data_IF_316244508254
#
_entry.id   IF_316244508254
#
_cell.length_a   1.000
_cell.length_b   1.000
_cell.length_c   1.000
_cell.angle_alpha   90.00
_cell.angle_beta   90.00
_cell.angle_gamma   90.00
#
_symmetry.space_group_name_H-M   'P 1'
#
loop_
_entity.id
_entity.type
_entity.pdbx_description
1 polymer ?
#
# COMPACT_ATOMS: atom_id res chain seq x y z
N UNK A 1 -10.90 1.48 -20.98
CA UNK A 1 -9.47 1.65 -22.07
C UNK A 1 -9.65 2.81 -22.36
N UNK A 2 -10.83 3.15 -23.44
CA UNK A 2 -11.03 4.05 -24.47
C UNK A 2 -11.14 5.20 -23.52
N UNK A 3 -11.58 5.61 -22.89
CA UNK A 3 -12.07 6.77 -22.09
C UNK A 3 -10.60 7.57 -21.54
N UNK A 4 -9.25 5.95 -21.04
CA UNK A 4 -8.39 6.85 -20.52
C UNK A 4 -7.74 7.46 -21.17
N UNK A 5 -7.70 6.73 -22.74
CA UNK A 5 -6.62 7.13 -23.68
C UNK A 5 -7.24 8.92 -23.93
N UNK A 6 -8.69 8.76 -24.25
CA UNK A 6 -8.54 9.88 -24.26
C UNK A 6 -9.10 11.11 -23.42
N UNK A 7 -8.55 10.85 -21.84
CA UNK A 7 -8.42 11.65 -20.99
C UNK A 7 -6.97 12.21 -21.49
N UNK A 8 -5.87 11.07 -21.67
CA UNK A 8 -4.87 11.48 -21.75
C UNK A 8 -4.55 12.41 -22.86
N UNK A 9 -5.30 11.95 -24.36
CA UNK A 9 -5.44 13.32 -25.43
C UNK A 9 -5.57 14.43 -24.67
N UNK A 10 -6.56 14.80 -23.90
CA UNK A 10 -7.43 15.93 -23.99
C UNK A 10 -6.11 16.74 -23.11
N UNK A 11 -5.82 16.06 -21.84
CA UNK A 11 -4.62 16.91 -21.28
C UNK A 11 -3.41 17.34 -21.99
N UNK A 12 -3.32 16.81 -22.95
CA UNK A 12 -2.11 17.07 -24.04
C UNK A 12 -2.45 17.88 -24.67
N UNK A 13 -3.48 17.91 -25.33
CA UNK A 13 -3.84 18.66 -26.61
C UNK A 13 -4.29 20.23 -25.68
N UNK A 14 -4.50 20.54 -24.75
CA UNK A 14 -5.28 21.25 -23.75
C UNK A 14 -3.49 21.81 -22.62
N UNK A 15 -2.57 21.28 -23.13
CA UNK A 15 -0.50 21.85 -22.34
C UNK A 15 -1.06 21.60 -20.73
N UNK A 16 -2.36 20.75 -20.67
CA UNK A 16 -2.30 20.23 -18.98
C UNK A 16 -1.03 19.75 -18.42
N UNK A 17 -0.02 20.13 -17.57
CA UNK A 17 1.33 19.81 -17.46
C UNK A 17 1.27 19.69 -16.18
N UNK A 18 0.59 18.84 -15.38
CA UNK A 18 0.35 18.74 -13.50
C UNK A 18 0.57 17.10 -13.17
N UNK A 19 1.22 16.71 -12.21
CA UNK A 19 1.70 15.59 -11.61
C UNK A 19 0.53 14.89 -11.10
N UNK A 20 0.05 13.93 -11.12
CA UNK A 20 -0.83 13.74 -10.70
C UNK A 20 -0.85 12.22 -10.07
N UNK A 21 -1.72 11.54 -9.07
CA UNK A 21 -1.78 9.88 -9.02
C UNK A 21 -3.20 9.66 -8.99
N UNK A 22 -3.26 8.80 -8.39
CA UNK A 22 -4.40 7.29 -8.65
C UNK A 22 -4.60 6.71 -6.97
N UNK A 23 -4.55 7.46 -5.78
CA UNK A 23 -4.48 6.93 -4.82
C UNK A 23 -5.69 6.00 -4.34
N UNK A 24 -6.41 5.38 -4.87
CA UNK A 24 -7.58 4.25 -4.80
C UNK A 24 -6.92 3.25 -5.34
N UNK A 25 -7.11 2.28 -5.03
CA UNK A 25 -7.44 0.64 -5.59
C UNK A 25 -8.06 0.83 -7.26
N UNK A 26 -7.18 0.56 -8.21
CA UNK A 26 -7.45 0.77 -9.67
C UNK A 26 -8.06 -0.86 -10.09
N UNK A 27 -8.65 -1.18 -10.80
CA UNK A 27 -8.92 -2.29 -11.78
C UNK A 27 -7.98 -2.20 -12.33
N UNK A 28 -7.07 -3.59 -11.68
CA UNK A 28 -5.55 -3.68 -12.53
C UNK A 28 -5.70 -4.65 -14.15
N UNK A 29 -6.78 -5.32 -14.28
CA UNK A 29 -7.18 -5.39 -15.79
C UNK A 29 -7.21 -4.50 -16.70
N UNK A 30 -7.94 -3.38 -16.40
CA UNK A 30 -7.81 -2.33 -17.69
C UNK A 30 -7.02 -1.02 -17.85
N UNK A 31 -5.32 -1.84 -16.99
CA UNK A 31 -4.40 -1.50 -16.96
C UNK A 31 -3.19 -2.10 -17.92
N UNK A 32 -3.38 -1.82 -19.30
CA UNK A 32 -2.93 -2.73 -20.01
C UNK A 32 -0.97 -2.05 -20.30
N UNK A 33 -0.15 -2.39 -20.88
CA UNK A 33 0.79 -1.05 -21.25
C UNK A 33 0.60 -0.29 -22.16
N UNK A 34 -0.54 -0.26 -23.07
CA UNK A 34 -0.51 1.50 -23.47
C UNK A 34 -0.99 1.86 -22.85
N UNK A 35 -2.19 1.85 -21.83
CA UNK A 35 -2.92 2.49 -20.91
C UNK A 35 -1.96 3.19 -20.07
N UNK A 36 -1.08 2.35 -19.68
CA UNK A 36 0.13 2.88 -18.52
C UNK A 36 1.21 3.90 -18.63
N UNK A 37 1.62 3.53 -20.22
CA UNK A 37 2.41 4.66 -21.29
C UNK A 37 1.74 5.82 -21.75
N UNK A 38 0.40 5.91 -21.71
CA UNK A 38 -0.60 6.83 -21.85
C UNK A 38 -0.68 7.89 -20.56
N UNK A 39 -1.20 7.35 -19.92
CA UNK A 39 -1.12 7.52 -17.82
C UNK A 39 0.50 8.33 -17.61
N UNK A 40 1.44 7.21 -18.16
CA UNK A 40 2.95 7.93 -17.90
C UNK A 40 3.10 9.53 -18.87
N UNK A 41 2.73 9.29 -20.21
CA UNK A 41 3.25 10.38 -20.56
C UNK A 41 2.55 11.80 -20.28
N UNK A 42 1.63 11.79 -19.36
CA UNK A 42 0.39 12.71 -19.03
C UNK A 42 1.05 12.80 -17.40
N UNK A 43 2.19 12.92 -17.38
CA UNK A 43 2.73 12.90 -15.56
C UNK A 43 2.01 12.07 -14.50
N UNK A 44 1.02 10.77 -14.87
CA UNK A 44 1.12 10.09 -13.68
C UNK A 44 2.01 9.69 -12.39
N UNK A 45 2.22 10.09 -11.70
CA UNK A 45 3.41 10.19 -11.03
C UNK A 45 3.13 8.32 -9.33
N UNK A 46 2.42 8.23 -9.11
CA UNK A 46 1.96 7.52 -8.46
C UNK A 46 -0.06 6.51 -8.30
N UNK A 47 -0.15 5.46 -8.36
CA UNK A 47 -0.79 4.48 -8.81
C UNK A 47 -0.74 2.94 -7.81
N UNK A 48 -2.06 3.29 -7.32
CA UNK A 48 -2.58 2.28 -6.38
C UNK A 48 -3.47 1.16 -6.68
N UNK A 49 -2.84 -0.30 -6.78
CA UNK A 49 -3.67 -1.24 -7.15
C UNK A 49 -4.16 -2.09 -5.54
N UNK A 50 -5.31 -2.87 -5.77
CA UNK A 50 -6.10 -3.35 -4.42
C UNK A 50 -5.98 -4.81 -5.12
N UNK A 51 -4.98 -5.63 -5.10
CA UNK A 51 -5.38 -7.03 -5.04
C UNK A 51 -6.27 -7.93 -4.04
N UNK A 52 -5.70 -7.52 -2.65
CA UNK A 52 -6.43 -7.98 -1.80
C UNK A 52 -5.80 -8.75 -0.57
N UNK A 53 -5.29 -10.14 -1.77
CA UNK A 53 -5.07 -11.55 -1.24
C UNK A 53 -4.35 -12.08 -2.59
N UNK A 54 -3.01 -12.57 -2.29
CA UNK A 54 -2.30 -13.62 -3.16
C UNK A 54 -2.85 -15.06 -2.94
N UNK A 55 -4.32 -15.36 -2.56
CA UNK A 55 -4.71 -16.81 -2.57
C UNK A 55 -6.34 -16.05 -3.73
N UNK A 56 -6.17 -17.24 -4.48
CA UNK A 56 -7.38 -17.31 -5.38
C UNK A 56 -8.64 -17.96 -4.43
N UNK A 57 -7.99 -18.68 -3.53
CA UNK A 57 -9.52 -19.20 -2.58
C UNK A 57 -10.11 -18.07 -1.93
N UNK A 58 -9.11 -17.45 -1.30
CA UNK A 58 -9.49 -15.83 -0.32
C UNK A 58 -10.00 -14.99 -1.24
N UNK A 59 -9.70 -15.23 -2.66
CA UNK A 59 -10.20 -14.17 -3.63
C UNK A 59 -11.87 -14.27 -3.67
N UNK A 60 -11.56 -15.70 -3.92
CA UNK A 60 -12.78 -16.24 -4.07
C UNK A 60 -14.13 -16.20 -2.89
N UNK A 61 -13.56 -16.42 -1.85
CA UNK A 61 -14.13 -16.02 -0.35
C UNK A 61 -15.23 -14.63 -0.35
N UNK A 62 -13.98 -13.61 -0.65
CA UNK A 62 -14.33 -12.59 -0.54
C UNK A 62 -14.92 -11.37 -2.04
N UNK A 63 -15.52 -12.47 -2.71
CA UNK A 63 -16.19 -12.30 -4.32
C UNK A 63 -15.38 -11.19 -5.25
N UNK A 64 -14.00 -11.58 -5.13
CA UNK A 64 -12.74 -10.01 -5.52
C UNK A 64 -12.56 -11.17 -7.09
N UNK A 65 -13.43 -10.67 -8.11
CA UNK A 65 -12.91 -10.92 -9.38
C UNK A 65 -11.66 -10.22 -10.23
N UNK A 66 -10.35 -10.89 -9.70
CA UNK A 66 -9.41 -10.36 -10.11
C UNK A 66 -8.58 -11.43 -10.57
N UNK A 67 -7.94 -11.67 -11.12
CA UNK A 67 -6.61 -12.44 -11.78
C UNK A 67 -5.44 -12.34 -11.60
N UNK A 68 -4.47 -12.78 -10.01
CA UNK A 68 -2.83 -12.23 -9.93
C UNK A 68 -1.99 -11.98 -10.67
N UNK A 69 -2.20 -12.76 -11.96
CA UNK A 69 -0.97 -12.47 -13.08
C UNK A 69 -1.56 -11.14 -13.99
N UNK A 70 -2.86 -11.07 -14.21
CA UNK A 70 -2.89 -9.62 -14.61
C UNK A 70 -2.37 -7.99 -13.95
N UNK A 71 -2.76 -8.77 -12.28
CA UNK A 71 -1.81 -7.98 -11.55
C UNK A 71 -1.08 -7.57 -11.77
N UNK A 72 0.15 -8.54 -11.70
CA UNK A 72 1.40 -8.73 -11.77
C UNK A 72 1.82 -7.88 -13.13
N UNK A 73 1.43 -8.36 -14.03
CA UNK A 73 1.66 -7.85 -15.30
C UNK A 73 1.71 -6.34 -15.38
N UNK A 74 0.31 -5.46 -15.04
CA UNK A 74 0.24 -4.23 -15.29
C UNK A 74 1.11 -3.51 -14.17
N UNK A 75 1.28 -4.01 -13.04
CA UNK A 75 2.15 -3.46 -12.36
C UNK A 75 3.54 -3.40 -12.54
N UNK A 76 4.47 -4.67 -13.39
CA UNK A 76 5.53 -4.33 -14.30
C UNK A 76 5.43 -3.40 -15.15
N UNK A 77 4.04 -2.86 -15.50
CA UNK A 77 4.15 -1.93 -16.64
C UNK A 77 4.70 -0.77 -15.89
N UNK A 78 3.36 -0.51 -14.72
CA UNK A 78 4.00 0.53 -13.89
C UNK A 78 5.36 1.25 -13.52
N UNK A 79 6.36 -0.27 -12.93
CA UNK A 79 6.98 0.06 -12.11
C UNK A 79 8.53 0.25 -13.73
N UNK A 80 7.88 -0.64 -14.90
CA UNK A 80 8.76 -0.26 -16.48
C UNK A 80 8.78 1.52 -16.90
N UNK A 81 7.55 2.17 -16.64
CA UNK A 81 7.43 3.27 -16.59
C UNK A 81 7.60 4.55 -15.88
N UNK A 82 8.69 3.83 -14.89
CA UNK A 82 8.81 5.18 -13.09
C UNK A 82 7.52 5.46 -12.61
N UNK A 83 6.38 4.83 -12.50
CA UNK A 83 5.15 4.84 -11.75
C UNK A 83 5.53 4.33 -10.34
N UNK A 84 4.93 5.36 -9.19
CA UNK A 84 5.42 4.56 -7.78
C UNK A 84 4.30 3.68 -7.46
N UNK A 85 4.80 2.29 -7.71
CA UNK A 85 3.31 1.75 -7.76
C UNK A 85 3.43 1.15 -6.32
N UNK A 86 2.12 1.19 -5.63
CA UNK A 86 1.31 0.53 -4.15
C UNK A 86 0.13 -0.43 -4.34
N UNK A 87 0.88 -1.84 -3.75
CA UNK A 87 -0.23 -2.74 -3.88
C UNK A 87 -1.15 -3.33 -2.41
N UNK A 88 -2.02 -2.79 -1.92
CA UNK A 88 -2.71 -3.16 -0.98
C UNK A 88 -3.08 -4.74 -0.84
N UNK A 89 -3.16 -5.41 0.45
CA UNK A 89 -3.21 -6.69 0.90
C UNK A 89 -3.97 -6.17 2.06
N UNK A 90 -4.87 -7.07 2.13
CA UNK A 90 -5.46 -7.64 3.55
C UNK A 90 -5.40 -9.19 4.05
N UNK A 91 -4.79 -9.46 5.39
CA UNK A 91 -5.25 -10.68 5.81
C UNK A 91 -6.05 -11.08 6.78
N UNK A 92 -6.63 -12.08 7.37
CA UNK A 92 -7.84 -12.34 8.33
C UNK A 92 -8.75 -12.52 7.80
N UNK A 93 -9.37 -12.56 6.90
CA UNK A 93 -10.84 -12.59 6.08
C UNK A 93 -11.38 -13.65 7.41
N UNK A 94 -12.77 -13.37 7.60
CA UNK A 94 -13.15 -15.11 8.32
C UNK A 94 -13.54 -15.97 6.93
N UNK A 95 -12.87 -16.99 7.72
CA UNK A 95 -12.65 -18.36 6.88
C UNK A 95 -11.74 -18.32 6.07
N UNK A 96 -10.81 -17.46 6.39
CA UNK A 96 -9.06 -17.52 5.71
C UNK A 96 -8.30 -18.38 6.36
N UNK A 97 -7.63 -19.58 5.83
CA UNK A 97 -7.00 -20.30 6.70
C UNK A 97 -5.49 -20.11 6.72
N UNK A 98 -4.52 -19.89 7.81
CA UNK A 98 -2.94 -20.21 7.22
C UNK A 98 -2.41 -20.42 5.79
N UNK A 99 -2.46 -21.14 5.34
CA UNK A 99 -1.92 -21.80 4.12
C UNK A 99 -2.07 -20.57 2.78
N UNK A 100 -3.57 -20.10 3.14
CA UNK A 100 -4.26 -19.04 2.27
C UNK A 100 -3.24 -17.93 2.31
N UNK A 101 -3.16 -17.03 3.86
CA UNK A 101 -2.33 -16.45 4.55
C UNK A 101 -1.14 -15.97 3.81
N UNK A 102 -0.48 -17.34 3.99
CA UNK A 102 1.13 -17.59 3.49
C UNK A 102 0.99 -16.98 2.08
N UNK A 103 -0.25 -17.37 1.20
CA UNK A 103 0.04 -17.13 -0.11
C UNK A 103 0.02 -15.55 -0.15
N UNK A 104 -0.77 -14.64 0.10
CA UNK A 104 -0.71 -13.44 0.74
C UNK A 104 0.73 -12.70 0.83
N UNK A 105 1.30 -13.45 1.99
CA UNK A 105 2.65 -12.61 2.30
C UNK A 105 3.80 -12.98 1.48
N UNK A 106 3.61 -14.53 0.94
CA UNK A 106 4.69 -14.43 -0.71
C UNK A 106 4.38 -13.70 -1.34
N UNK A 107 3.03 -13.50 -2.21
CA UNK A 107 2.69 -12.39 -3.07
C UNK A 107 3.22 -10.69 -2.94
N UNK A 108 3.37 -10.57 -1.19
CA UNK A 108 3.72 -9.40 -1.02
C UNK A 108 5.30 -9.23 -1.23
N UNK A 109 5.71 -10.36 -0.95
CA UNK A 109 7.34 -10.49 -1.35
C UNK A 109 7.68 -10.51 -2.86
N UNK A 110 6.85 -11.03 -3.23
CA UNK A 110 7.11 -11.03 -5.07
C UNK A 110 6.52 -9.73 -5.92
N UNK A 111 5.83 -8.44 -5.20
CA UNK A 111 5.41 -7.39 -5.33
C UNK A 111 7.04 -6.66 -5.53
N UNK A 112 6.98 -6.71 -3.86
CA UNK A 112 8.91 -5.79 -3.28
C UNK A 112 9.83 -6.35 -4.53
N UNK A 113 9.89 -7.46 -4.53
CA UNK A 113 10.86 -8.31 -6.00
C UNK A 113 10.98 -7.53 -7.52
N UNK A 114 8.91 -7.17 -7.97
CA UNK A 114 8.63 -7.34 -9.14
C UNK A 114 9.53 -5.56 -8.98
N UNK A 115 9.52 -4.50 -8.12
CA UNK A 115 9.67 -3.17 -7.76
C UNK A 115 8.64 -2.03 -7.72
N UNK A 116 7.36 -2.87 -6.71
CA UNK A 116 6.31 -2.29 -6.02
C UNK A 116 7.62 -1.67 -4.85
N UNK A 117 6.94 -0.44 -4.79
CA UNK A 117 7.79 0.61 -4.08
C UNK A 117 6.93 0.54 -2.11
N UNK A 118 5.62 0.35 -2.20
CA UNK A 118 4.66 0.48 -1.10
C UNK A 118 4.02 -0.99 -1.19
N UNK A 119 4.19 -1.69 0.00
CA UNK A 119 3.35 -2.84 -0.39
C UNK A 119 2.53 -3.41 1.30
N UNK A 120 2.10 -2.39 2.19
CA UNK A 120 1.29 -2.52 2.83
C UNK A 120 0.47 -3.75 3.05
N UNK A 121 0.48 -3.99 4.22
CA UNK A 121 -0.91 -5.18 4.35
C UNK A 121 -1.44 -4.90 5.82
N UNK A 122 -3.18 -5.02 5.71
CA UNK A 122 -3.71 -4.65 6.81
C UNK A 122 -4.73 -5.58 7.14
N UNK A 123 -5.19 -5.65 8.03
CA UNK A 123 -6.12 -6.66 8.89
C UNK A 123 -7.68 -6.20 8.09
N UNK A 124 -7.83 -7.69 7.86
CA UNK A 124 -9.98 -7.20 7.48
C UNK A 124 -10.43 -6.22 8.78
N UNK A 125 -11.00 -6.11 8.14
CA UNK A 125 -12.26 -5.29 9.17
C UNK A 125 -13.90 -5.16 8.27
N UNK A 126 -14.94 -5.17 8.85
CA UNK A 126 -15.95 -5.33 8.71
C UNK A 126 -16.68 -3.74 8.45
N UNK A 127 -16.50 -3.50 7.27
CA UNK A 127 -17.59 -2.49 6.93
C UNK A 127 -18.93 -2.47 7.19
N UNK A 128 -19.54 -1.66 7.75
CA UNK A 128 -20.99 -1.36 7.41
C UNK A 128 -21.19 -1.25 5.99
N UNK A 129 -22.61 -2.79 5.88
CA UNK A 129 -22.97 -2.15 4.48
C UNK A 129 -22.21 -3.34 3.90
N UNK A 130 -21.66 -4.33 4.02
CA UNK A 130 -20.95 -4.99 2.99
C UNK A 130 -21.59 -6.65 3.78
N UNK A 131 -21.45 -7.50 2.66
CA UNK A 131 -22.21 -9.01 3.29
C UNK A 131 -21.24 -9.26 4.37
N UNK A 132 -19.69 -9.10 4.63
CA UNK A 132 -19.15 -10.41 5.90
C UNK A 132 -19.51 -9.20 6.57
N UNK A 133 -20.00 -7.97 6.86
CA UNK A 133 -20.44 -7.48 7.99
C UNK A 133 -21.54 -7.62 8.34
N UNK A 134 -22.72 -8.16 7.41
CA UNK A 134 -24.08 -8.51 7.81
C UNK A 134 -23.84 -9.66 8.47
N UNK A 135 -22.97 -10.93 8.11
CA UNK A 135 -23.14 -12.07 8.47
C UNK A 135 -22.41 -11.88 10.19
N UNK A 136 -21.63 -11.22 10.39
CA UNK A 136 -20.49 -10.94 11.47
C UNK A 136 -21.53 -10.22 12.58
N UNK A 137 -22.24 -9.47 12.15
CA UNK A 137 -23.35 -8.75 13.49
C UNK A 137 -24.24 -9.86 13.40
N UNK A 138 -25.05 -10.82 12.54
CA UNK A 138 -25.66 -11.59 12.94
C UNK A 138 -25.39 -12.99 13.59
N UNK A 139 -24.16 -13.59 13.19
CA UNK A 139 -23.28 -13.95 14.34
C UNK A 139 -22.96 -13.49 15.73
N UNK A 140 -23.48 -12.29 16.02
CA UNK A 140 -23.23 -11.93 17.06
C UNK A 140 -21.42 -11.45 17.20
N UNK A 141 -20.81 -11.74 16.45
CA UNK A 141 -19.27 -11.19 16.38
C UNK A 141 -19.16 -9.82 16.22
N UNK A 142 -20.16 -9.18 16.19
CA UNK A 142 -19.97 -7.67 15.84
C UNK A 142 -21.00 -6.92 16.80
N UNK A 143 -20.32 -6.01 17.73
CA UNK A 143 -20.92 -5.13 18.41
C UNK A 143 -21.08 -3.57 18.27
N UNK A 144 -22.30 -2.88 17.83
CA UNK A 144 -22.08 -1.28 16.99
C UNK A 144 -21.89 -0.52 18.46
N UNK A 145 -20.65 -0.39 19.18
CA UNK A 145 -20.46 0.76 20.01
C UNK A 145 -19.52 1.31 19.01
N UNK A 146 -18.74 2.70 20.19
CA UNK A 146 -17.88 3.43 19.77
C UNK A 146 -16.53 3.06 20.12
N UNK A 147 -16.09 1.38 20.35
CA UNK A 147 -15.21 0.95 20.35
C UNK A 147 -14.77 -0.24 18.85
N UNK A 148 -16.34 -0.44 18.37
CA UNK A 148 -16.21 -0.94 16.86
C UNK A 148 -16.27 0.08 15.73
N UNK A 149 -16.53 1.83 16.17
CA UNK A 149 -16.17 2.26 15.14
C UNK A 149 -14.58 3.16 15.14
N UNK A 150 -14.75 3.13 16.45
CA UNK A 150 -13.10 3.69 16.56
C UNK A 150 -12.01 2.36 15.91
N UNK A 151 -12.37 1.53 15.84
CA UNK A 151 -11.71 0.13 15.39
C UNK A 151 -11.56 0.23 13.59
N UNK A 152 -12.54 0.57 13.20
CA UNK A 152 -12.42 1.27 11.89
C UNK A 152 -11.48 2.56 11.62
N UNK A 153 -11.19 3.10 12.31
CA UNK A 153 -10.75 4.80 12.06
C UNK A 153 -9.18 3.99 12.50
N UNK A 154 -8.68 3.68 12.96
CA UNK A 154 -7.35 2.95 13.76
C UNK A 154 -6.90 2.49 11.92
N UNK A 155 -7.28 1.43 10.92
CA UNK A 155 -7.22 0.79 10.05
C UNK A 155 -6.23 1.52 9.14
N UNK A 156 -5.90 2.67 8.66
CA UNK A 156 -4.85 3.25 8.02
C UNK A 156 -3.48 3.83 9.33
N UNK A 157 -3.69 3.11 10.44
CA UNK A 157 -2.82 3.54 11.12
C UNK A 157 -1.57 2.41 11.37
N UNK A 158 -0.32 2.41 11.25
CA UNK A 158 0.59 1.32 11.41
C UNK A 158 0.76 1.16 12.67
N UNK A 159 0.01 0.69 13.08
CA UNK A 159 0.42 0.56 14.59
C UNK A 159 1.12 -0.31 15.45
N UNK A 160 2.07 -0.14 16.06
CA UNK A 160 2.93 -1.02 16.48
C UNK A 160 2.52 -2.01 17.67
N UNK A 161 1.27 -1.64 17.86
CA UNK A 161 0.44 -2.50 18.94
C UNK A 161 -0.79 -3.23 18.37
N UNK A 162 -0.81 -4.55 18.60
CA UNK A 162 -2.42 -5.60 17.97
C UNK A 162 -3.28 -4.85 18.67
N UNK A 163 -4.02 -3.63 18.28
CA UNK A 163 -5.14 -2.91 18.16
C UNK A 163 -6.54 -3.44 17.79
N UNK A 164 -6.63 -4.51 17.04
CA UNK A 164 -7.45 -4.74 15.97
C UNK A 164 -8.02 -6.20 16.82
N UNK A 165 -9.57 -5.95 16.63
CA UNK A 165 -10.13 -7.70 16.92
C UNK A 165 -9.70 -8.59 15.49
N UNK A 166 -9.51 -9.95 15.90
CA UNK A 166 -9.52 -10.63 14.68
C UNK A 166 -10.85 -10.80 14.29
N UNK A 167 -11.56 -11.20 13.82
CA UNK A 167 -12.83 -11.85 12.69
C UNK A 167 -12.90 -13.39 12.10
N UNK A 168 -11.38 -13.67 11.93
CA UNK A 168 -11.12 -14.79 11.59
C UNK A 168 -11.17 -15.92 12.74
N UNK A 169 -11.53 -17.41 12.60
CA UNK A 169 -11.43 -18.32 13.62
C UNK A 169 -10.90 -19.19 13.45
N UNK A 170 -9.33 -19.09 12.83
CA UNK A 170 -8.23 -19.67 12.82
C UNK A 170 -7.09 -19.15 13.26
N UNK A 171 -7.05 -17.94 13.47
CA UNK A 171 -6.25 -17.23 13.89
C UNK A 171 -6.31 -15.32 14.78
N UNK A 172 -5.61 -15.71 15.60
CA UNK A 172 -6.03 -14.68 16.64
C UNK A 172 -5.39 -13.56 16.09
N UNK A 173 -5.53 -12.38 16.85
CA UNK A 173 -5.23 -10.57 16.40
C UNK A 173 -3.87 -10.76 16.80
N UNK A 174 -3.22 -11.29 17.91
CA UNK A 174 -1.28 -11.53 17.72
C UNK A 174 -1.20 -12.12 17.07
N UNK A 175 -0.90 -13.50 16.31
CA UNK A 175 -1.01 -13.87 15.16
C UNK A 175 -0.97 -13.31 14.10
N UNK A 176 -2.11 -12.48 13.65
CA UNK A 176 -2.32 -11.77 12.43
C UNK A 176 -1.50 -10.75 12.60
N UNK A 177 -0.91 -9.60 13.95
CA UNK A 177 0.33 -9.33 13.74
C UNK A 177 1.59 -9.03 13.65
N UNK A 178 2.02 -10.78 14.05
CA UNK A 178 3.23 -11.24 13.79
C UNK A 178 3.09 -11.47 12.58
N UNK A 179 2.62 -12.01 11.53
CA UNK A 179 2.34 -12.42 10.51
C UNK A 179 2.59 -11.03 9.42
N UNK A 180 1.53 -9.93 10.26
CA UNK A 180 1.51 -8.69 9.06
C UNK A 180 3.11 -8.13 9.55
N UNK A 181 3.55 -8.37 10.29
CA UNK A 181 5.00 -7.02 10.45
C UNK A 181 6.09 -7.82 10.09
N UNK A 182 6.32 -9.56 10.00
CA UNK A 182 7.26 -10.02 9.64
C UNK A 182 6.97 -9.95 8.26
N UNK A 183 6.14 -9.98 7.74
CA UNK A 183 5.50 -9.78 5.73
C UNK A 183 6.05 -8.16 5.38
N UNK A 184 5.68 -7.21 6.47
CA UNK A 184 5.94 -5.54 6.13
C UNK A 184 7.47 -5.82 6.16
N UNK A 185 8.40 -5.99 6.95
CA UNK A 185 9.47 -5.98 7.23
C UNK A 185 10.35 -6.60 6.10
N UNK A 186 10.06 -8.16 5.47
CA UNK A 186 10.93 -8.74 4.88
C UNK A 186 10.47 -8.11 3.30
N UNK A 187 9.17 -7.36 2.94
CA UNK A 187 8.82 -6.77 1.98
C UNK A 187 9.79 -5.69 1.89
N UNK A 188 9.56 -4.65 2.71
CA UNK A 188 10.27 -3.29 3.14
C UNK A 188 11.86 -3.55 2.96
N UNK A 189 12.67 -4.06 3.55
CA UNK A 189 14.44 -4.82 3.55
C UNK A 189 14.26 -5.39 2.11
N UNK A 190 13.54 -6.32 1.41
CA UNK A 190 13.78 -6.32 0.15
C UNK A 190 13.62 -5.37 -1.03
N UNK A 191 12.97 -4.89 -1.14
CA UNK A 191 12.88 -3.63 -1.41
C UNK A 191 13.94 -2.15 -1.29
N UNK A 192 14.13 -1.82 -0.53
CA UNK A 192 15.65 -1.52 -0.04
C UNK A 192 16.89 -1.80 -0.15
N UNK A 193 16.92 -3.32 -0.48
CA UNK A 193 18.45 -3.91 -1.01
C UNK A 193 18.12 -3.93 -2.57
N UNK A 194 17.38 -4.42 -3.16
CA UNK A 194 17.03 -4.37 -4.30
C UNK A 194 17.68 -2.95 -4.74
N UNK A 195 16.83 -2.00 -4.55
CA UNK A 195 16.92 -0.75 -5.24
C UNK A 195 17.72 -0.01 -3.81
N UNK A 196 18.73 0.59 -3.86
CA UNK A 196 19.85 1.21 -2.69
C UNK A 196 19.31 2.84 -3.15
N UNK A 197 19.17 3.32 -4.47
CA UNK A 197 18.69 4.24 -4.49
C UNK A 197 17.83 5.09 -4.05
N UNK A 198 16.78 3.93 -3.68
CA UNK A 198 15.63 4.37 -2.67
C UNK A 198 15.92 4.92 -0.78
N UNK A 199 17.32 3.81 -0.66
CA UNK A 199 17.51 4.65 0.64
C UNK A 199 18.07 6.52 0.59
N UNK A 200 18.36 7.04 -0.75
CA UNK A 200 19.11 8.08 -0.74
C UNK A 200 17.63 8.83 -0.93
N UNK A 201 16.60 8.51 -1.87
CA UNK A 201 15.57 9.50 -1.92
C UNK A 201 14.58 9.53 -0.24
N UNK A 202 14.45 8.42 0.23
CA UNK A 202 14.00 8.32 1.68
C UNK A 202 14.57 9.51 2.69
N UNK A 203 16.08 9.54 2.75
CA UNK A 203 16.66 10.60 3.79
C UNK A 203 16.28 11.40 2.65
N UNK A 204 16.60 12.15 1.65
CA UNK A 204 16.14 13.36 1.10
C UNK A 204 15.06 13.79 1.10
N UNK A 205 13.93 13.20 1.22
CA UNK A 205 11.70 13.22 1.41
C UNK A 205 11.91 14.05 2.96
N UNK A 206 13.34 13.15 3.82
CA UNK A 206 13.01 13.87 5.67
C UNK A 206 13.11 15.34 5.24
N UNK A 207 13.75 16.18 4.45
CA UNK A 207 14.48 17.05 4.53
C UNK A 207 13.84 18.28 3.28
N UNK A 208 12.55 17.26 2.52
CA UNK A 208 11.67 18.14 1.74
C UNK A 208 10.37 17.95 2.27
N UNK A 209 9.88 18.86 1.46
CA UNK A 209 7.99 18.84 1.49
C UNK A 209 7.96 17.51 0.42
N UNK A 210 6.71 17.17 0.39
CA UNK A 210 6.22 15.27 -0.26
C UNK A 210 7.24 14.68 0.02
N UNK A 211 6.63 13.39 0.30
CA UNK A 211 7.24 11.73 0.34
C UNK A 211 6.28 11.06 -0.90
N UNK A 212 7.25 10.30 -1.67
CA UNK A 212 7.02 9.56 -3.15
C UNK A 212 6.15 8.14 -2.31
N UNK A 213 6.07 7.84 -0.80
CA UNK A 213 5.40 6.67 -0.55
C UNK A 213 4.94 7.05 0.76
N UNK A 214 3.69 5.76 1.41
CA UNK A 214 3.43 6.70 2.97
C UNK A 214 4.21 6.62 3.84
N UNK A 215 4.82 5.33 3.47
CA UNK A 215 6.24 4.40 4.66
C UNK A 215 7.33 5.63 4.69
N UNK A 216 7.11 6.06 3.52
CA UNK A 216 8.53 7.43 3.38
C UNK A 216 7.94 8.65 4.36
N UNK A 217 6.60 9.19 4.74
CA UNK A 217 5.81 10.06 4.99
C UNK A 217 5.84 9.85 6.50
N UNK A 218 5.48 8.62 6.93
CA UNK A 218 5.55 7.85 8.37
C UNK A 218 6.82 8.16 8.62
N UNK A 219 7.63 7.70 8.43
CA UNK A 219 9.11 8.10 8.61
C UNK A 219 9.34 8.89 9.23
N UNK A 220 8.75 10.18 7.95
CA UNK A 220 9.25 11.27 8.14
C UNK A 220 8.64 12.28 9.43
N UNK A 221 7.18 12.09 9.72
CA UNK A 221 6.61 11.95 10.84
C UNK A 221 6.97 11.92 12.37
N UNK A 222 7.37 10.37 12.03
CA UNK A 222 7.57 10.15 13.55
C UNK A 222 9.10 10.84 13.71
N UNK A 223 10.27 10.77 13.01
CA UNK A 223 11.45 11.55 13.46
C UNK A 223 11.18 13.28 13.29
N UNK A 224 10.08 14.29 13.02
CA UNK A 224 9.74 15.39 12.98
C UNK A 224 9.23 15.74 14.21
N UNK A 225 8.58 14.53 15.22
CA UNK A 225 8.17 14.28 16.26
C UNK A 225 8.84 13.84 17.28
N UNK A 226 10.11 13.44 17.06
CA UNK A 226 11.53 13.14 17.64
C UNK A 226 12.35 14.33 18.23
N UNK A 227 12.70 15.06 19.54
CA UNK A 227 13.48 15.96 19.42
C UNK A 227 15.03 15.36 19.43
N UNK A 228 15.03 14.25 19.37
CA UNK A 228 16.66 13.92 19.06
C UNK A 228 16.90 14.43 17.74
N UNK A 229 15.76 14.32 16.68
CA UNK A 229 15.95 14.54 15.43
C UNK A 229 15.97 16.62 14.65
N UNK A 230 15.23 16.97 15.74
CA UNK A 230 15.04 18.27 15.60
C UNK A 230 16.58 19.09 16.04
N UNK A 231 17.04 18.38 17.56
CA UNK A 231 18.31 19.12 18.06
C UNK A 231 19.53 18.44 17.34
N UNK A 232 19.91 17.20 17.00
CA UNK A 232 20.71 16.74 16.42
C UNK A 232 21.02 16.36 14.99
N UNK A 233 20.32 15.75 14.11
CA UNK A 233 20.53 15.29 12.90
C UNK A 233 19.92 15.92 12.15
N UNK A 234 19.04 16.77 11.94
CA UNK A 234 18.80 17.77 11.07
C UNK A 234 19.85 18.47 10.65
N UNK A 235 20.30 19.34 11.49
CA UNK A 235 21.62 20.24 11.53
C UNK A 235 23.01 19.86 10.67
N UNK A 236 23.02 18.27 11.51
CA UNK A 236 24.38 17.43 10.74
C UNK A 236 23.90 16.62 9.58
N UNK A 237 22.93 16.34 9.01
CA UNK A 237 22.37 16.25 7.56
C UNK A 237 22.39 17.40 6.67
N UNK A 238 21.89 18.33 7.04
CA UNK A 238 21.86 19.42 6.30
C UNK A 238 23.47 19.80 5.71
N UNK A 239 24.41 19.85 6.97
CA UNK A 239 25.53 20.40 6.26
C UNK A 239 26.27 19.28 5.49
N UNK A 240 25.77 18.13 5.65
CA UNK A 240 26.40 16.95 5.15
C UNK A 240 26.16 16.56 3.68
N UNK A 241 24.88 16.56 3.41
CA UNK A 241 24.29 16.34 2.38
C UNK A 241 23.52 17.50 1.50
N UNK A 242 23.44 18.77 2.00
CA UNK A 242 22.80 19.92 1.31
C UNK A 242 23.94 21.30 1.15
N UNK A 243 25.24 20.82 1.68
CA UNK A 243 26.41 22.11 1.05
C UNK A 243 25.58 23.53 0.93
N UNK A 244 25.03 23.74 2.11
CA UNK A 244 24.31 25.16 1.63
C UNK A 244 25.66 25.95 1.90
N UNK A 245 25.87 26.39 0.87
CA UNK A 245 26.67 27.89 0.67
C UNK A 245 26.17 28.84 1.28
N UNK A 246 27.20 29.51 2.67
CA UNK A 246 26.57 30.78 3.48
C UNK A 246 26.85 31.53 2.96
#
# INVERSE_FOLDING_TARGET
>A
KKWVLEFCEALKKNNINLEWSLPSGTRSEALDLEVIQALASVNLKYLVYAPESGSVKTLALIKKKIKIPAVEKSVRYAVSQNIVARTNLIIGFPGETRLQLYKTLYQQIKFAFMGVEDVPTYYFNAYPGTELFDQLLKEKKITLNDDYFHSLATLSHYNLTPTNVSYNEYMGKYELYIYRMVGMILAYSISYLIRPKRIFRTIKSIFRDGSATVVEQRFKDYLRKSNLFIKHIKPFVLKVFFRESL
#
